data_IF_003449862441
#
_entry.id   IF_003449862441
#
_cell.length_a   1.000
_cell.length_b   1.000
_cell.length_c   1.000
_cell.angle_alpha   90.00
_cell.angle_beta   90.00
_cell.angle_gamma   90.00
#
_symmetry.space_group_name_H-M   'P 1'
#
loop_
_entity.id
_entity.type
_entity.pdbx_description
1 polymer ?
#
# COMPACT_ATOMS: atom_id res chain seq x y z
N UNK A 1 -8.30 21.59 1.44
CA UNK A 1 -8.54 21.99 2.32
C UNK A 1 -7.80 22.26 3.51
N UNK A 2 -7.84 23.22 4.52
CA UNK A 2 -6.82 23.35 4.80
C UNK A 2 -6.39 22.25 6.45
N UNK A 3 -5.68 21.74 6.29
CA UNK A 3 -5.27 21.06 8.05
C UNK A 3 -5.29 22.30 8.73
N UNK A 4 -6.68 22.08 9.20
CA UNK A 4 -6.34 22.97 10.72
C UNK A 4 -5.80 22.51 11.63
N UNK A 5 -4.71 23.43 11.97
CA UNK A 5 -4.06 23.25 13.02
C UNK A 5 -4.14 23.19 14.29
N UNK A 6 -4.88 22.71 15.07
CA UNK A 6 -4.93 22.81 16.48
C UNK A 6 -4.84 24.00 17.28
N UNK A 7 -5.57 25.20 16.95
CA UNK A 7 -4.67 26.02 18.31
C UNK A 7 -4.31 25.92 19.41
N UNK A 8 -3.66 25.65 20.15
CA UNK A 8 -3.62 25.52 21.55
C UNK A 8 -3.74 26.35 22.64
N UNK A 9 -5.48 26.37 22.86
CA UNK A 9 -5.70 27.28 24.38
C UNK A 9 -5.30 26.37 25.37
N UNK A 10 -4.10 27.11 26.25
CA UNK A 10 -3.63 26.42 27.14
C UNK A 10 -4.39 27.14 28.53
N UNK A 11 -5.16 26.35 28.70
CA UNK A 11 -5.61 26.60 30.56
C UNK A 11 -4.82 26.32 31.58
N UNK A 12 -4.23 26.68 32.18
CA UNK A 12 -3.73 26.18 33.91
C UNK A 12 -4.90 26.70 34.76
N UNK A 13 -5.01 25.48 35.40
CA UNK A 13 -6.44 25.65 36.30
C UNK A 13 -5.17 24.70 37.46
N UNK A 14 -4.72 26.27 38.37
CA UNK A 14 -4.07 25.96 39.32
C UNK A 14 -4.89 25.59 40.72
N UNK A 15 -5.03 24.23 40.92
CA UNK A 15 -5.55 23.90 42.60
C UNK A 15 -5.01 23.87 43.88
N UNK A 16 -4.65 25.41 44.66
CA UNK A 16 -4.32 25.33 45.55
C UNK A 16 -4.61 24.69 46.56
N UNK A 17 -4.21 23.60 46.85
CA UNK A 17 -4.08 22.58 47.93
C UNK A 17 -3.15 22.42 48.63
N UNK A 18 -2.69 22.71 50.03
CA UNK A 18 -1.27 23.10 50.69
C UNK A 18 -0.54 22.18 51.12
N UNK A 19 0.48 22.76 51.35
CA UNK A 19 1.93 22.50 51.70
C UNK A 19 2.22 21.15 52.79
N UNK A 20 3.56 20.49 52.27
CA UNK A 20 4.14 19.39 52.67
C UNK A 20 5.30 19.41 51.88
N UNK A 21 6.20 19.70 52.64
CA UNK A 21 8.03 19.60 51.75
C UNK A 21 7.90 18.12 52.05
N UNK A 22 9.63 18.45 50.98
CA UNK A 22 10.74 17.20 51.07
C UNK A 22 10.45 16.19 50.29
N UNK A 23 11.53 16.03 49.41
CA UNK A 23 11.59 15.05 48.58
C UNK A 23 11.37 15.86 47.12
N UNK A 24 12.72 16.08 45.97
CA UNK A 24 13.09 16.96 44.84
C UNK A 24 12.21 15.33 44.05
N UNK A 25 11.14 15.26 43.91
CA UNK A 25 10.61 14.60 42.76
C UNK A 25 10.43 15.58 41.51
N UNK A 26 11.13 14.79 40.60
CA UNK A 26 11.45 15.97 39.15
C UNK A 26 9.76 15.24 38.63
N UNK A 27 8.89 16.04 38.68
CA UNK A 27 7.44 16.21 38.43
C UNK A 27 7.81 16.73 36.92
N UNK A 28 6.75 16.07 36.12
CA UNK A 28 6.61 16.35 34.07
C UNK A 28 5.67 17.73 34.92
N UNK A 29 6.67 18.43 34.29
CA UNK A 29 6.04 19.71 33.65
C UNK A 29 5.68 19.71 32.10
N UNK A 30 4.61 20.14 31.33
CA UNK A 30 4.89 20.60 29.94
C UNK A 30 4.62 21.62 29.83
N UNK A 31 4.94 22.39 29.16
CA UNK A 31 4.10 23.65 27.98
C UNK A 31 2.98 23.50 27.61
N UNK A 32 3.02 22.70 26.68
CA UNK A 32 1.67 22.51 26.06
C UNK A 32 1.54 20.91 25.62
N UNK A 33 0.30 20.63 25.38
CA UNK A 33 0.15 19.32 25.10
C UNK A 33 -1.21 19.38 23.94
N UNK A 34 -1.06 18.82 22.23
CA UNK A 34 -1.86 18.57 21.96
C UNK A 34 -1.82 17.45 20.91
N UNK A 35 -3.00 17.43 20.39
CA UNK A 35 -3.73 16.16 20.19
C UNK A 35 -4.11 16.23 18.34
N UNK A 36 -3.06 15.16 17.52
CA UNK A 36 -3.08 14.78 16.12
C UNK A 36 -3.92 13.74 16.39
N UNK A 37 -5.33 13.57 15.56
CA UNK A 37 -5.78 12.50 15.19
C UNK A 37 -4.96 11.56 13.73
N UNK A 38 -5.00 10.39 13.85
CA UNK A 38 -5.01 9.56 12.54
C UNK A 38 -5.68 9.14 12.03
N UNK A 39 -5.66 8.58 10.78
CA UNK A 39 -6.49 8.23 9.86
C UNK A 39 -6.10 5.96 10.48
N UNK A 40 -5.15 5.77 11.40
CA UNK A 40 -5.20 4.33 11.72
C UNK A 40 -6.46 4.53 12.74
N UNK A 41 -6.68 2.89 13.25
CA UNK A 41 -7.56 1.67 13.49
C UNK A 41 -6.36 0.94 14.84
N UNK A 42 -6.53 0.52 15.59
CA UNK A 42 -5.77 -0.47 15.92
C UNK A 42 -6.82 -1.11 16.77
N UNK A 43 -6.49 -2.54 16.90
CA UNK A 43 -6.78 -3.38 18.23
C UNK A 43 -6.45 -3.42 19.61
N UNK A 44 -7.58 -2.89 20.14
CA UNK A 44 -6.83 -2.30 21.41
C UNK A 44 -7.79 -3.14 22.89
N UNK A 45 -7.67 -4.17 23.13
CA UNK A 45 -8.27 -4.92 23.73
C UNK A 45 -9.29 -6.04 23.11
N UNK A 46 -9.48 -6.13 22.25
CA UNK A 46 -10.13 -6.41 20.63
C UNK A 46 -11.50 -5.71 20.36
N UNK A 47 -11.70 -4.07 20.76
CA UNK A 47 -12.05 -3.32 20.22
C UNK A 47 -11.35 -2.46 19.44
N UNK A 48 -11.84 -1.49 17.79
CA UNK A 48 -11.17 -1.06 17.10
C UNK A 48 -10.84 0.41 17.78
N UNK A 49 -9.57 0.93 18.32
CA UNK A 49 -9.68 2.27 18.45
C UNK A 49 -9.39 3.31 17.76
N UNK A 50 -9.37 4.67 17.45
CA UNK A 50 -8.64 5.34 16.56
C UNK A 50 -7.49 6.09 17.10
N UNK A 51 -6.31 5.42 16.73
CA UNK A 51 -4.89 5.87 16.84
C UNK A 51 -4.92 7.89 17.01
N UNK A 52 -3.96 8.45 17.49
CA UNK A 52 -3.81 10.10 17.61
C UNK A 52 -2.53 9.99 18.41
N UNK A 53 -1.51 11.10 17.76
CA UNK A 53 -0.73 11.30 18.19
C UNK A 53 -0.92 12.35 19.20
N UNK A 54 -0.36 12.11 20.49
CA UNK A 54 -0.04 13.13 21.64
C UNK A 54 1.26 13.61 21.42
N UNK A 55 1.32 15.15 21.32
CA UNK A 55 2.09 15.97 21.32
C UNK A 55 2.39 16.63 22.72
N UNK A 56 3.53 16.46 23.51
CA UNK A 56 4.00 17.44 24.36
C UNK A 56 5.61 18.28 24.50
N UNK A 57 5.21 19.08 25.04
CA UNK A 57 6.59 20.11 24.78
C UNK A 57 7.02 20.51 26.35
N UNK A 58 8.09 19.44 26.28
CA UNK A 58 8.58 19.11 28.01
C UNK A 58 9.76 19.90 28.06
N UNK A 59 9.81 20.20 29.53
CA UNK A 59 11.40 21.20 29.92
C UNK A 59 12.44 20.29 30.34
N UNK A 60 11.89 18.86 31.08
CA UNK A 60 13.21 18.08 31.09
C UNK A 60 12.73 16.09 30.92
N UNK A 61 13.72 15.76 30.86
CA UNK A 61 13.36 14.05 31.41
C UNK A 61 12.96 13.91 32.23
N UNK A 62 12.39 12.46 31.88
CA UNK A 62 12.05 11.80 33.20
C UNK A 62 11.66 10.46 33.03
N UNK A 63 11.82 9.50 33.93
CA UNK A 63 11.52 8.06 33.93
C UNK A 63 9.90 7.42 34.25
N UNK A 64 9.45 6.91 33.75
CA UNK A 64 8.31 6.30 33.69
C UNK A 64 7.23 6.99 34.61
N UNK A 65 5.96 7.39 34.12
CA UNK A 65 5.15 8.22 34.40
C UNK A 65 3.83 7.44 33.89
N UNK A 66 2.71 7.57 34.94
CA UNK A 66 1.70 7.13 34.52
C UNK A 66 0.39 8.13 34.18
N UNK A 67 0.12 8.25 33.00
CA UNK A 67 -0.69 9.22 32.19
C UNK A 67 -1.94 8.81 32.06
N UNK A 68 -2.97 9.56 33.05
CA UNK A 68 -4.27 9.56 32.38
C UNK A 68 -5.15 10.29 31.36
N UNK A 69 -5.52 9.73 30.17
CA UNK A 69 -6.11 10.66 29.23
C UNK A 69 -7.53 10.29 29.24
N UNK A 70 -8.42 11.22 29.11
CA UNK A 70 -9.73 11.27 29.35
C UNK A 70 -10.11 11.92 28.03
N UNK A 71 -11.20 11.16 27.13
CA UNK A 71 -11.49 11.93 25.43
C UNK A 71 -13.13 11.37 25.66
N UNK A 72 -14.01 11.83 25.50
CA UNK A 72 -15.43 11.92 25.08
C UNK A 72 -15.58 11.07 26.05
N UNK A 73 -15.48 11.74 27.69
CA UNK A 73 -16.22 10.68 28.72
C UNK A 73 -16.05 9.57 29.10
N UNK A 74 -14.87 9.21 28.13
CA UNK A 74 -14.19 7.70 28.23
C UNK A 74 -12.32 8.09 29.12
N UNK A 75 -11.94 6.91 29.75
CA UNK A 75 -10.53 7.30 30.10
C UNK A 75 -9.56 5.69 30.24
N UNK A 76 -8.40 6.24 30.04
CA UNK A 76 -7.30 4.98 29.72
C UNK A 76 -6.27 5.71 30.78
N UNK A 77 -5.46 4.72 30.88
CA UNK A 77 -4.39 5.13 31.68
C UNK A 77 -3.17 4.55 30.64
N UNK A 78 -1.98 5.36 30.54
CA UNK A 78 -0.79 4.99 30.07
C UNK A 78 0.65 5.28 30.27
N UNK A 79 1.67 4.02 30.15
CA UNK A 79 2.54 4.17 30.88
C UNK A 79 3.29 4.81 29.84
N UNK A 80 4.03 6.18 30.66
CA UNK A 80 5.11 7.55 29.53
C UNK A 80 6.64 7.00 29.95
N UNK A 81 7.66 6.92 28.94
CA UNK A 81 8.90 7.59 29.32
C UNK A 81 9.84 8.15 28.41
N UNK A 82 10.33 9.28 28.88
CA UNK A 82 11.43 10.13 28.04
C UNK A 82 12.53 10.23 29.05
N UNK A 83 13.42 10.18 27.83
CA UNK A 83 15.27 10.34 27.90
C UNK A 83 15.35 11.46 27.88
N UNK A 84 14.69 12.52 26.65
CA UNK A 84 14.71 13.43 26.45
C UNK A 84 14.07 14.98 27.02
N UNK A 85 14.72 16.11 26.77
CA UNK A 85 14.25 17.23 26.77
C UNK A 85 13.55 17.48 25.02
N UNK A 86 12.54 18.08 25.42
CA UNK A 86 11.63 18.54 24.15
C UNK A 86 10.60 18.74 23.53
N UNK A 87 9.91 18.40 22.88
CA UNK A 87 9.04 18.06 22.04
C UNK A 87 8.71 16.10 21.17
N UNK A 88 8.01 15.58 22.63
CA UNK A 88 7.24 14.59 22.14
C UNK A 88 6.49 13.76 22.00
N UNK A 89 6.46 12.78 20.89
CA UNK A 89 5.25 12.33 20.21
C UNK A 89 5.03 11.19 20.75
N UNK A 90 3.57 10.65 21.24
CA UNK A 90 3.33 9.33 21.83
C UNK A 90 1.92 9.22 20.29
N UNK A 91 2.38 7.80 20.10
CA UNK A 91 1.00 7.49 19.71
C UNK A 91 0.19 6.78 20.70
N UNK A 92 -1.36 7.25 20.77
CA UNK A 92 -2.19 6.83 21.72
C UNK A 92 -3.49 6.10 20.91
N UNK A 93 -4.24 5.46 21.29
CA UNK A 93 -5.53 4.54 20.97
C UNK A 93 -6.02 5.54 21.75
N UNK A 94 -6.98 6.45 21.28
CA UNK A 94 -8.20 7.37 22.10
C UNK A 94 -9.27 6.26 22.52
N UNK A 95 -9.73 6.80 23.94
CA UNK A 95 -10.72 6.17 24.97
C UNK A 95 -12.00 6.27 23.86
N UNK A 96 -12.85 5.51 24.05
CA UNK A 96 -14.11 5.47 23.60
C UNK A 96 -14.57 4.40 22.40
N UNK A 97 -15.76 4.84 22.18
CA UNK A 97 -16.27 4.19 20.63
C UNK A 97 -15.41 4.90 19.71
N UNK A 98 -15.69 4.42 18.51
CA UNK A 98 -15.28 5.21 17.15
C UNK A 98 -16.53 6.17 16.87
N UNK A 99 -15.59 7.24 16.25
CA UNK A 99 -16.22 8.52 16.20
C UNK A 99 -16.88 8.59 14.86
N UNK A 100 -18.36 8.48 14.82
CA UNK A 100 -19.00 8.58 13.39
C UNK A 100 -19.41 9.67 12.88
N UNK A 101 -19.39 10.84 13.44
CA UNK A 101 -19.50 12.52 13.35
C UNK A 101 -18.44 13.28 13.74
N UNK A 102 -18.26 14.28 12.81
CA UNK A 102 -17.03 15.44 13.28
C UNK A 102 -17.90 16.27 14.42
N UNK A 103 -16.74 15.80 15.47
CA UNK A 103 -17.15 15.98 16.85
C UNK A 103 -16.06 17.27 17.34
N UNK A 104 -16.53 18.29 18.14
CA UNK A 104 -15.43 18.77 19.05
C UNK A 104 -15.08 17.95 20.33
N UNK A 105 -14.04 17.64 20.32
CA UNK A 105 -13.32 16.65 21.21
C UNK A 105 -12.07 17.43 22.41
N UNK A 106 -12.27 17.36 23.02
CA UNK A 106 -11.23 17.35 24.14
C UNK A 106 -10.36 15.77 25.13
N UNK A 107 -9.23 16.64 24.99
CA UNK A 107 -8.52 15.21 25.95
C UNK A 107 -7.90 16.11 26.95
N UNK A 108 -7.85 15.86 27.77
CA UNK A 108 -7.50 15.89 29.17
C UNK A 108 -6.32 14.56 29.63
N UNK A 109 -4.97 15.51 30.09
CA UNK A 109 -4.00 14.48 30.38
C UNK A 109 -3.37 14.68 31.28
N UNK A 110 -3.72 14.11 32.31
CA UNK A 110 -3.08 14.13 34.02
C UNK A 110 -1.92 13.28 34.33
N UNK A 111 -1.57 13.84 34.92
CA UNK A 111 0.11 14.10 35.56
C UNK A 111 0.39 14.91 36.68
N UNK A 112 1.29 14.13 37.40
CA UNK A 112 1.72 14.63 39.02
C UNK A 112 0.76 15.87 39.26
N UNK A 113 -0.66 15.30 39.21
CA UNK A 113 -1.56 16.23 40.28
C UNK A 113 -1.93 17.40 39.56
N UNK A 114 -1.34 17.91 38.01
CA UNK A 114 -1.69 18.95 37.03
C UNK A 114 -2.67 18.05 35.78
N UNK A 115 -3.45 19.04 35.25
CA UNK A 115 -4.53 18.83 34.01
C UNK A 115 -4.29 19.65 33.16
N UNK A 116 -3.74 18.62 31.93
CA UNK A 116 -3.86 19.39 30.63
C UNK A 116 -4.60 19.28 29.61
N UNK A 117 -5.46 20.34 29.06
CA UNK A 117 -6.66 19.75 28.11
C UNK A 117 -5.92 20.50 26.94
N UNK A 118 -6.12 20.05 26.09
CA UNK A 118 -6.36 19.82 24.92
C UNK A 118 -7.41 19.86 23.98
N UNK A 119 -8.12 20.52 22.74
CA UNK A 119 -8.91 20.36 22.13
C UNK A 119 -8.85 20.35 21.17
N UNK A 120 -9.60 19.58 19.78
CA UNK A 120 -9.65 19.03 18.41
C UNK A 120 -10.71 19.10 18.07
N UNK A 121 -11.07 19.08 17.04
CA UNK A 121 -12.01 18.58 15.99
C UNK A 121 -11.48 17.42 15.39
N UNK A 122 -12.21 16.77 16.05
CA UNK A 122 -11.96 14.98 15.35
C UNK A 122 -13.44 14.67 14.23
N UNK A 123 -12.51 14.26 12.93
CA UNK A 123 -13.33 13.94 12.04
C UNK A 123 -13.22 12.08 11.78
N UNK A 124 -14.57 11.63 11.38
CA UNK A 124 -14.75 10.44 10.90
C UNK A 124 -13.21 9.98 10.35
N UNK A 125 -12.74 8.70 10.37
CA UNK A 125 -11.88 8.51 9.71
C UNK A 125 -12.73 7.05 9.10
N UNK A 126 -12.11 7.17 7.32
CA UNK A 126 -12.62 5.76 6.71
C UNK A 126 -11.94 4.82 6.89
N UNK A 127 -12.51 3.73 6.95
CA UNK A 127 -11.52 2.26 7.24
C UNK A 127 -11.17 1.76 5.96
N UNK A 128 -10.14 1.73 5.64
CA UNK A 128 -9.20 1.77 4.41
C UNK A 128 -8.69 -0.43 4.13
N UNK A 129 -8.90 -0.84 3.03
CA UNK A 129 -8.16 -1.95 2.99
C UNK A 129 -7.17 -1.39 2.02
N UNK A 130 -6.23 -2.44 2.11
CA UNK A 130 -4.88 -2.00 1.13
C UNK A 130 -4.74 -3.41 0.40
N UNK A 131 -4.68 -3.65 -0.66
CA UNK A 131 -4.43 -4.28 -1.85
C UNK A 131 -2.69 -4.86 -2.26
N UNK A 132 -1.57 -5.54 -1.81
CA UNK A 132 -0.36 -5.46 -1.56
C UNK A 132 -0.11 -6.86 -2.43
N UNK A 133 0.21 -6.25 -4.28
CA UNK A 133 0.44 -7.20 -5.14
C UNK A 133 1.95 -7.83 -5.89
N UNK A 134 2.20 -8.69 -4.64
CA UNK A 134 3.60 -9.18 -5.09
C UNK A 134 4.00 -9.89 -6.33
N UNK A 135 5.08 -9.00 -6.90
CA UNK A 135 5.65 -9.38 -8.37
C UNK A 135 6.92 -9.37 -8.23
N UNK A 136 7.60 -9.44 -9.65
CA UNK A 136 9.07 -8.89 -9.71
C UNK A 136 9.09 -8.45 -11.34
N UNK A 137 9.20 -7.02 -11.35
CA UNK A 137 9.29 -6.71 -12.61
C UNK A 137 10.58 -7.30 -13.99
N UNK A 138 9.87 -7.14 -14.79
CA UNK A 138 10.21 -7.42 -15.85
C UNK A 138 11.13 -7.24 -16.84
N UNK A 139 12.36 -7.21 -16.40
CA UNK A 139 13.35 -6.96 -18.01
C UNK A 139 13.95 -7.76 -18.71
N UNK A 140 14.02 -7.79 -20.02
CA UNK A 140 14.43 -8.92 -20.71
C UNK A 140 15.87 -8.33 -21.02
N UNK A 141 16.82 -8.77 -19.89
CA UNK A 141 18.00 -8.71 -19.40
C UNK A 141 18.77 -7.26 -18.58
N UNK A 142 18.82 -6.37 -19.33
CA UNK A 142 18.86 -4.72 -18.89
C UNK A 142 20.06 -4.88 -17.39
N UNK A 143 19.26 -5.39 -15.97
CA UNK A 143 20.06 -5.53 -14.97
C UNK A 143 21.13 -7.02 -14.96
N UNK A 144 20.91 -8.04 -15.91
CA UNK A 144 21.86 -8.66 -16.13
C UNK A 144 21.64 -9.14 -17.66
N UNK A 145 22.50 -10.74 -17.85
CA UNK A 145 22.25 -11.09 -19.01
C UNK A 145 20.73 -11.44 -19.35
N UNK A 146 20.00 -12.20 -20.39
CA UNK A 146 18.46 -12.75 -20.26
C UNK A 146 18.93 -13.83 -20.07
N UNK A 147 19.74 -14.93 -19.96
CA UNK A 147 19.73 -16.43 -19.12
C UNK A 147 19.98 -16.35 -17.55
N UNK A 148 20.53 -15.01 -17.05
CA UNK A 148 20.93 -15.38 -15.85
C UNK A 148 19.28 -14.36 -15.32
N UNK A 149 18.68 -13.36 -15.97
CA UNK A 149 17.41 -13.05 -15.65
C UNK A 149 15.90 -14.13 -15.37
N UNK A 150 16.27 -15.23 -17.02
CA UNK A 150 15.64 -16.33 -17.11
C UNK A 150 15.20 -17.32 -15.61
N UNK A 151 16.90 -17.59 -15.32
CA UNK A 151 16.82 -18.09 -14.14
C UNK A 151 16.62 -17.83 -13.29
N UNK A 152 16.89 -16.44 -12.48
CA UNK A 152 16.31 -15.70 -11.25
C UNK A 152 14.47 -15.91 -11.54
N UNK A 153 13.58 -16.01 -12.42
CA UNK A 153 12.56 -16.01 -12.54
C UNK A 153 12.05 -17.06 -12.48
N UNK A 154 12.73 -18.29 -13.10
CA UNK A 154 12.10 -19.76 -12.77
C UNK A 154 12.33 -19.99 -11.38
N UNK A 155 13.41 -19.31 -11.09
CA UNK A 155 13.86 -19.55 -9.48
C UNK A 155 12.38 -19.05 -8.18
N UNK A 156 11.66 -17.65 -8.94
CA UNK A 156 11.13 -17.31 -8.05
C UNK A 156 9.60 -17.57 -8.81
N UNK A 157 9.32 -18.28 -9.82
CA UNK A 157 8.17 -19.01 -9.15
C UNK A 157 8.21 -20.22 -8.66
N UNK A 158 9.66 -20.91 -9.10
CA UNK A 158 9.45 -22.02 -7.80
C UNK A 158 9.42 -21.67 -5.87
N UNK A 159 10.11 -20.87 -5.83
CA UNK A 159 9.74 -20.27 -4.72
C UNK A 159 8.56 -19.58 -4.23
N UNK A 160 7.81 -18.63 -5.33
CA UNK A 160 6.43 -18.35 -5.02
C UNK A 160 5.32 -19.19 -4.51
N UNK A 161 5.44 -20.52 -5.12
CA UNK A 161 4.75 -21.92 -4.93
C UNK A 161 4.73 -22.73 -3.70
N UNK A 162 6.12 -22.17 -3.22
CA UNK A 162 6.60 -22.70 -1.82
C UNK A 162 6.26 -22.12 -0.69
N UNK A 163 6.29 -20.56 -1.20
CA UNK A 163 5.67 -19.98 -0.41
C UNK A 163 4.26 -19.59 0.41
N UNK A 164 3.63 -19.77 -1.22
CA UNK A 164 2.08 -19.58 -1.04
C UNK A 164 1.32 -21.04 -0.14
N UNK A 165 2.29 -22.05 -0.51
CA UNK A 165 2.11 -23.45 0.18
C UNK A 165 2.15 -23.30 1.56
N UNK A 166 3.30 -22.66 1.97
CA UNK A 166 3.38 -22.88 3.24
C UNK A 166 2.64 -21.79 4.09
N UNK A 167 1.77 -20.98 3.33
CA UNK A 167 0.94 -19.86 4.21
C UNK A 167 -0.26 -19.99 3.80
N UNK A 168 -0.69 -21.20 3.25
CA UNK A 168 -1.82 -21.48 2.81
C UNK A 168 -2.92 -21.65 3.71
N UNK A 169 -2.43 -21.84 5.05
CA UNK A 169 -3.59 -22.01 6.53
C UNK A 169 -3.52 -20.52 7.11
N UNK A 170 -2.51 -19.32 6.50
CA UNK A 170 -2.53 -18.12 7.45
C UNK A 170 -4.22 -17.26 7.17
N UNK A 171 -4.72 -16.42 7.96
CA UNK A 171 -5.70 -15.59 7.36
C UNK A 171 -5.63 -15.26 6.05
N UNK A 172 -6.57 -14.95 5.57
CA UNK A 172 -6.76 -14.69 3.73
C UNK A 172 -6.14 -13.66 3.30
N UNK A 173 -5.92 -12.45 4.74
CA UNK A 173 -5.45 -11.17 3.66
C UNK A 173 -3.99 -11.18 3.88
N UNK A 174 -3.38 -12.41 4.27
CA UNK A 174 -1.99 -13.28 4.87
C UNK A 174 -1.58 -14.33 3.62
N UNK A 175 -2.42 -14.54 3.00
CA UNK A 175 -2.08 -15.57 2.19
C UNK A 175 -1.19 -15.50 1.15
N UNK A 176 -0.21 -16.03 0.68
CA UNK A 176 0.74 -15.80 -0.72
C UNK A 176 0.10 -15.93 -1.74
N UNK A 177 0.24 -15.00 -2.88
CA UNK A 177 0.24 -14.95 -3.92
C UNK A 177 1.21 -14.52 -4.87
N UNK A 178 1.72 -15.09 -6.16
CA UNK A 178 2.45 -14.31 -6.74
C UNK A 178 2.06 -14.28 -8.31
N UNK A 179 2.09 -12.63 -8.80
CA UNK A 179 1.92 -12.19 -10.18
C UNK A 179 3.04 -12.15 -11.20
N UNK A 180 2.89 -13.06 -12.53
CA UNK A 180 4.05 -13.02 -13.39
C UNK A 180 4.68 -11.73 -14.13
N UNK A 181 3.62 -10.67 -13.91
CA UNK A 181 3.63 -9.82 -14.81
C UNK A 181 3.78 -9.46 -16.37
N UNK A 182 5.10 -10.89 -16.62
CA UNK A 182 5.22 -11.22 -18.35
C UNK A 182 4.89 -12.48 -18.27
N UNK A 183 4.04 -13.18 -19.68
CA UNK A 183 4.15 -14.73 -20.09
C UNK A 183 5.24 -15.05 -20.73
N UNK A 184 6.43 -14.07 -21.06
CA UNK A 184 7.36 -14.46 -21.33
C UNK A 184 8.07 -15.13 -20.17
N UNK A 185 8.22 -14.67 -18.73
CA UNK A 185 9.02 -15.61 -18.03
C UNK A 185 8.29 -16.99 -17.83
N UNK A 186 6.88 -17.34 -17.83
CA UNK A 186 6.17 -18.05 -17.98
C UNK A 186 6.94 -19.09 -18.91
N UNK A 187 6.54 -19.05 -20.00
CA UNK A 187 6.87 -19.85 -21.36
C UNK A 187 7.95 -20.42 -21.03
N UNK A 188 9.07 -19.81 -20.66
CA UNK A 188 10.67 -20.06 -20.82
C UNK A 188 10.52 -20.65 -19.13
N UNK A 189 9.65 -20.60 -18.08
CA UNK A 189 9.75 -21.54 -17.15
C UNK A 189 9.37 -22.97 -17.67
N UNK A 190 8.03 -23.40 -18.33
CA UNK A 190 7.82 -24.13 -18.87
C UNK A 190 8.65 -24.62 -19.81
N UNK A 191 9.62 -24.31 -20.57
CA UNK A 191 10.37 -25.19 -21.36
C UNK A 191 11.53 -25.78 -21.26
N UNK A 192 11.92 -25.32 -20.02
CA UNK A 192 13.48 -25.91 -18.86
C UNK A 192 12.55 -26.55 -17.82
N UNK A 193 11.26 -26.79 -16.98
CA UNK A 193 10.95 -27.05 -16.24
C UNK A 193 10.69 -28.43 -16.37
N UNK A 194 10.98 -29.59 -15.23
CA UNK A 194 10.60 -31.08 -15.50
C UNK A 194 8.99 -31.34 -15.25
N UNK A 195 8.26 -31.91 -16.09
CA UNK A 195 7.24 -32.44 -15.98
C UNK A 195 6.35 -32.49 -14.54
N UNK A 196 7.20 -32.85 -13.60
CA UNK A 196 6.78 -32.36 -12.06
C UNK A 196 6.76 -31.22 -11.95
N UNK A 197 7.69 -30.11 -11.98
CA UNK A 197 7.17 -29.13 -11.82
C UNK A 197 6.43 -27.82 -12.88
N UNK A 198 5.85 -28.57 -14.06
CA UNK A 198 5.03 -27.54 -14.74
C UNK A 198 3.46 -28.17 -14.16
N UNK A 199 3.17 -29.79 -13.90
CA UNK A 199 2.26 -29.81 -13.20
C UNK A 199 2.14 -29.34 -12.00
N UNK A 200 2.90 -28.93 -11.25
CA UNK A 200 3.11 -28.17 -9.75
C UNK A 200 2.33 -26.67 -9.86
N UNK A 201 3.27 -26.39 -11.03
CA UNK A 201 3.09 -24.85 -11.49
C UNK A 201 1.46 -24.48 -12.27
N UNK A 202 0.55 -25.43 -12.74
CA UNK A 202 -0.46 -25.63 -13.07
C UNK A 202 -1.49 -25.91 -12.03
N UNK A 203 -1.20 -26.17 -11.23
CA UNK A 203 -1.82 -26.57 -10.05
C UNK A 203 -2.35 -25.49 -9.04
N UNK A 204 -0.98 -24.79 -8.93
CA UNK A 204 -0.68 -23.31 -8.52
C UNK A 204 -1.55 -22.19 -9.32
N UNK A 205 -1.35 -21.92 -10.09
CA UNK A 205 -1.84 -21.45 -11.30
C UNK A 205 -3.73 -21.76 -10.52
N UNK A 206 -4.23 -22.78 -10.52
CA UNK A 206 -5.50 -23.54 -10.38
C UNK A 206 -6.12 -22.80 -9.15
N UNK A 207 -5.13 -23.04 -8.03
CA UNK A 207 -5.60 -22.56 -6.50
C UNK A 207 -5.38 -21.05 -6.49
N UNK A 208 -5.11 -20.07 -7.41
CA UNK A 208 -4.86 -18.70 -7.81
C UNK A 208 -3.77 -18.73 -6.69
N UNK A 209 -2.97 -19.19 -6.36
CA UNK A 209 -1.63 -18.78 -6.19
C UNK A 209 -0.39 -17.93 -6.84
N UNK A 210 -0.55 -18.60 -7.66
CA UNK A 210 0.11 -18.02 -9.34
C UNK A 210 -0.94 -17.03 -10.19
N UNK A 211 -0.84 -15.64 -10.69
CA UNK A 211 -1.67 -15.17 -11.72
C UNK A 211 -0.85 -15.11 -12.95
N UNK A 212 -1.46 -15.47 -13.84
CA UNK A 212 -0.82 -14.92 -14.67
C UNK A 212 -1.90 -13.75 -15.66
N UNK A 213 -0.72 -13.01 -15.31
CA UNK A 213 -1.19 -11.52 -16.43
C UNK A 213 -0.74 -11.77 -17.84
N UNK A 214 -1.74 -11.20 -18.67
CA UNK A 214 -2.00 -11.64 -20.31
C UNK A 214 -1.03 -11.35 -21.43
N UNK A 215 -0.15 -10.48 -21.09
CA UNK A 215 0.77 -9.74 -22.17
C UNK A 215 1.99 -10.55 -21.94
N UNK A 216 2.89 -11.10 -23.09
CA UNK A 216 3.70 -11.45 -23.37
C UNK A 216 4.88 -10.59 -22.56
N UNK A 217 5.26 -9.61 -22.70
CA UNK A 217 5.80 -8.37 -22.13
C UNK A 217 5.18 -7.11 -21.54
N UNK A 218 6.20 -6.15 -21.13
CA UNK A 218 6.06 -5.14 -20.97
C UNK A 218 6.38 -4.04 -22.65
N UNK A 219 5.52 -3.42 -22.80
CA UNK A 219 5.56 -2.94 -24.42
C UNK A 219 4.95 -1.10 -24.36
N UNK A 220 5.65 -0.55 -25.19
CA UNK A 220 5.66 0.48 -25.83
C UNK A 220 4.38 0.70 -26.76
N UNK A 221 3.26 0.68 -26.61
CA UNK A 221 2.41 0.57 -27.26
C UNK A 221 2.19 1.10 -28.60
N UNK A 222 2.35 2.71 -28.22
CA UNK A 222 3.14 3.57 -29.44
C UNK A 222 3.46 3.47 -30.76
N UNK A 223 4.33 2.46 -30.60
CA UNK A 223 5.36 1.63 -31.54
C UNK A 223 5.28 0.43 -31.86
N UNK A 224 3.52 -0.33 -31.67
CA UNK A 224 3.30 -1.31 -32.15
C UNK A 224 2.00 -1.36 -33.33
N UNK A 225 2.13 -2.21 -34.37
CA UNK A 225 0.71 -1.77 -35.05
C UNK A 225 0.04 -3.14 -34.14
N UNK A 226 -1.38 -2.98 -35.11
CA UNK A 226 -2.66 -3.86 -34.11
C UNK A 226 -2.25 -5.09 -34.42
N UNK A 227 -1.06 -5.96 -35.43
CA UNK A 227 -0.75 -6.76 -35.33
C UNK A 227 -0.38 -7.61 -34.40
N UNK A 228 0.97 -6.77 -34.25
CA UNK A 228 1.41 -7.17 -32.82
C UNK A 228 1.14 -7.10 -31.83
N UNK A 229 -0.20 -6.12 -31.07
CA UNK A 229 -0.46 -5.70 -30.19
C UNK A 229 -1.55 -6.87 -30.05
N UNK A 230 -1.93 -7.78 -31.04
CA UNK A 230 -3.07 -9.40 -30.65
C UNK A 230 -2.09 -10.36 -30.75
N UNK A 231 -1.01 -10.17 -31.38
CA UNK A 231 0.27 -11.16 -30.78
C UNK A 231 0.82 -11.35 -29.42
N UNK A 232 0.82 -9.79 -29.24
CA UNK A 232 1.49 -10.07 -27.45
C UNK A 232 0.30 -10.78 -25.94
N UNK A 233 -0.93 -11.21 -26.86
CA UNK A 233 -1.92 -11.79 -26.06
C UNK A 233 -1.71 -13.79 -26.35
N UNK A 234 -1.55 -13.39 -27.71
CA UNK A 234 -1.74 -15.35 -28.55
C UNK A 234 -0.98 -16.29 -27.78
N UNK A 235 0.05 -16.24 -26.76
CA UNK A 235 0.40 -17.26 -26.06
C UNK A 235 -0.19 -17.00 -24.51
N UNK A 236 -0.42 -16.22 -23.75
CA UNK A 236 -1.85 -16.64 -22.98
C UNK A 236 -3.27 -17.07 -23.26
N UNK A 237 -3.23 -16.73 -24.35
CA UNK A 237 -4.99 -17.13 -24.94
C UNK A 237 -4.53 -18.91 -24.89
N UNK A 238 -3.52 -19.45 -25.69
CA UNK A 238 -3.34 -20.51 -25.88
C UNK A 238 -3.05 -21.36 -24.67
N UNK A 239 -2.51 -20.84 -23.76
CA UNK A 239 -2.45 -21.23 -22.03
C UNK A 239 -3.90 -21.25 -21.75
N UNK A 240 -4.77 -20.55 -21.64
CA UNK A 240 -5.83 -20.67 -20.99
C UNK A 240 -6.80 -21.43 -21.25
N UNK A 241 -6.75 -21.84 -22.75
CA UNK A 241 -7.47 -23.06 -23.97
C UNK A 241 -7.00 -24.13 -23.37
N UNK A 242 -5.86 -24.12 -23.41
CA UNK A 242 -4.83 -25.56 -23.19
C UNK A 242 -4.81 -26.20 -21.57
N UNK A 243 -5.33 -25.50 -20.65
CA UNK A 243 -5.18 -25.75 -18.92
C UNK A 243 -6.82 -25.64 -18.70
N UNK A 244 -7.81 -25.07 -19.25
CA UNK A 244 -8.93 -24.85 -19.05
C UNK A 244 -9.06 -23.72 -17.68
N UNK A 245 -8.15 -22.75 -18.12
CA UNK A 245 -8.34 -21.75 -17.03
C UNK A 245 -8.64 -20.15 -17.92
N UNK A 246 -8.52 -18.79 -16.95
CA UNK A 246 -9.22 -17.27 -17.45
C UNK A 246 -7.81 -16.67 -17.10
N UNK A 247 -7.42 -16.50 -17.95
CA UNK A 247 -6.30 -15.23 -18.36
C UNK A 247 -6.65 -14.08 -18.47
N UNK A 248 -7.22 -13.07 -17.36
CA UNK A 248 -7.88 -11.47 -18.21
C UNK A 248 -7.73 -10.73 -17.74
N UNK A 249 -6.41 -10.81 -16.98
CA UNK A 249 -5.21 -9.28 -16.63
C UNK A 249 -4.55 -9.30 -17.62
N UNK A 250 -4.21 -8.16 -17.55
CA UNK A 250 -2.75 -7.24 -17.91
C UNK A 250 -1.81 -6.16 -16.74
N UNK A 251 -1.25 -6.51 -16.44
CA UNK A 251 0.02 -6.21 -15.52
C UNK A 251 1.34 -5.58 -16.17
N UNK A 252 1.41 -3.96 -16.26
CA UNK A 252 2.31 -3.15 -17.29
C UNK A 252 3.32 -2.63 -15.99
N UNK A 253 4.18 -2.85 -15.86
CA UNK A 253 5.19 -2.10 -15.53
C UNK A 253 6.14 -1.52 -15.60
N UNK A 254 6.58 -0.51 -15.12
CA UNK A 254 7.72 0.42 -15.66
C UNK A 254 7.20 1.32 -17.27
N UNK A 255 6.78 0.57 -18.04
CA UNK A 255 6.85 1.74 -18.92
C UNK A 255 5.54 2.26 -19.20
N UNK A 256 5.38 3.61 -19.19
CA UNK A 256 4.22 4.75 -18.97
C UNK A 256 3.53 4.36 -20.45
N UNK A 257 2.10 4.80 -20.25
CA UNK A 257 1.10 5.16 -21.35
C UNK A 257 0.54 3.55 -21.92
N UNK A 258 -0.78 4.19 -22.35
CA UNK A 258 -0.87 3.18 -23.56
C UNK A 258 -2.06 3.87 -24.81
N UNK A 259 -1.65 3.29 -25.72
CA UNK A 259 -2.51 3.72 -27.15
C UNK A 259 -4.28 3.17 -27.16
N UNK A 260 -4.77 4.13 -27.54
CA UNK A 260 -6.15 3.84 -27.51
C UNK A 260 -6.62 2.21 -28.03
N UNK A 261 -5.98 2.59 -29.05
CA UNK A 261 -5.82 0.53 -30.03
C UNK A 261 -5.80 -0.36 -28.78
N UNK A 262 -4.91 -0.34 -27.98
CA UNK A 262 -5.15 -1.16 -27.04
C UNK A 262 -6.18 -1.62 -26.34
N UNK A 263 -6.91 -0.76 -26.23
CA UNK A 263 -8.34 -1.10 -25.53
C UNK A 263 -9.49 -2.38 -26.39
N UNK A 264 -9.14 -1.48 -27.25
CA UNK A 264 -9.92 -3.35 -28.44
C UNK A 264 -9.20 -4.17 -28.75
N UNK A 265 -8.09 -4.29 -28.50
CA UNK A 265 -7.68 -5.37 -28.29
C UNK A 265 -7.51 -6.65 -27.28
N UNK A 266 -7.55 -5.62 -25.99
CA UNK A 266 -7.81 -6.19 -24.57
C UNK A 266 -8.96 -6.94 -24.37
N UNK A 267 -9.90 -6.04 -24.82
CA UNK A 267 -11.02 -6.89 -24.97
C UNK A 267 -11.37 -7.98 -25.75
N UNK A 268 -11.00 -7.72 -27.24
CA UNK A 268 -11.44 -9.26 -28.09
C UNK A 268 -9.95 -10.28 -27.43
N UNK A 269 -9.00 -10.01 -26.76
CA UNK A 269 -8.41 -10.78 -26.26
C UNK A 269 -9.13 -11.65 -24.86
N UNK A 270 -10.21 -10.63 -24.53
CA UNK A 270 -11.26 -11.09 -23.11
C UNK A 270 -9.83 -10.75 -22.05
N UNK A 271 -8.75 -9.88 -22.10
CA UNK A 271 -8.38 -9.02 -20.95
C UNK A 271 -9.53 -8.19 -20.56
N UNK A 272 -10.29 -8.05 -19.04
CA UNK A 272 -11.36 -7.25 -18.62
C UNK A 272 -10.42 -6.16 -18.19
N UNK A 273 -9.67 -6.61 -17.36
CA UNK A 273 -8.35 -5.70 -16.66
C UNK A 273 -7.51 -5.63 -16.60
N UNK A 274 -7.03 -4.09 -16.59
CA UNK A 274 -5.70 -3.52 -17.19
C UNK A 274 -5.02 -2.76 -16.00
N UNK A 275 -3.87 -3.03 -15.03
CA UNK A 275 -3.20 -2.51 -13.91
C UNK A 275 -1.77 -2.24 -14.78
N UNK A 276 -1.35 -0.56 -14.31
CA UNK A 276 -0.43 -0.22 -14.81
C UNK A 276 0.29 0.30 -13.48
N UNK A 277 1.77 0.22 -13.64
CA UNK A 277 2.63 0.76 -12.69
C UNK A 277 4.02 1.16 -13.45
N UNK A 278 3.91 2.43 -14.04
CA UNK A 278 4.39 3.02 -14.28
C UNK A 278 6.01 3.23 -13.45
N UNK A 279 7.15 3.91 -14.33
CA UNK A 279 7.94 4.34 -13.54
C UNK A 279 7.73 6.06 -13.29
N UNK A 280 7.93 6.13 -12.38
CA UNK A 280 7.78 7.55 -12.23
C UNK A 280 8.07 8.80 -12.05
N UNK A 281 9.63 8.11 -12.47
CA UNK A 281 11.00 9.53 -12.23
C UNK A 281 11.55 9.81 -13.16
N UNK A 282 10.97 8.85 -14.17
CA UNK A 282 12.37 8.92 -15.86
C UNK A 282 11.17 9.58 -16.92
N UNK A 283 12.14 11.22 -17.25
CA UNK A 283 11.18 12.14 -18.03
C UNK A 283 10.32 12.93 -18.06
N UNK A 284 8.66 12.61 -17.81
CA UNK A 284 7.41 13.39 -17.72
C UNK A 284 7.00 13.63 -17.13
N UNK A 285 6.69 14.53 -16.37
CA UNK A 285 6.21 14.55 -14.95
C UNK A 285 4.44 14.57 -14.72
N UNK A 286 3.86 14.14 -16.45
CA UNK A 286 2.58 13.94 -16.19
C UNK A 286 1.70 12.32 -15.41
N UNK A 287 2.81 11.72 -15.08
CA UNK A 287 1.75 10.34 -14.64
C UNK A 287 1.05 10.45 -13.47
N UNK A 288 1.12 11.11 -12.54
CA UNK A 288 0.42 11.95 -11.62
C UNK A 288 -1.07 11.82 -11.59
N UNK A 289 -0.94 12.17 -13.04
CA UNK A 289 -2.48 12.87 -13.67
C UNK A 289 -3.10 11.69 -13.58
N UNK A 290 -2.84 10.43 -13.83
CA UNK A 290 -3.54 9.45 -14.07
C UNK A 290 -3.98 8.47 -12.61
N UNK A 291 -2.32 8.64 -11.87
CA UNK A 291 -2.54 7.68 -10.50
C UNK A 291 -3.61 7.49 -9.66
N UNK A 292 -4.05 6.38 -9.10
CA UNK A 292 -5.20 6.47 -8.44
C UNK A 292 -6.78 6.85 -8.75
N UNK A 293 -6.84 7.25 -10.27
CA UNK A 293 -8.03 7.51 -10.98
C UNK A 293 -8.71 6.27 -12.00
N UNK A 294 -9.13 4.90 -11.51
CA UNK A 294 -9.67 3.76 -12.07
C UNK A 294 -10.82 4.28 -12.99
N UNK A 295 -11.17 3.96 -14.17
CA UNK A 295 -11.29 4.09 -15.03
C UNK A 295 -12.33 3.07 -16.23
N UNK A 296 -13.90 2.75 -16.34
CA UNK A 296 -13.54 1.89 -17.46
C UNK A 296 -13.10 2.16 -19.52
N UNK A 297 -12.17 1.79 -19.47
CA UNK A 297 -11.62 2.47 -20.54
C UNK A 297 -12.35 2.03 -22.02
N UNK A 298 -13.17 2.59 -22.67
CA UNK A 298 -13.92 2.19 -23.69
C UNK A 298 -13.13 2.27 -25.15
N UNK A 299 -13.04 1.22 -25.84
CA UNK A 299 -12.66 1.01 -27.05
C UNK A 299 -12.99 2.78 -28.20
N UNK A 300 -12.29 2.64 -29.19
CA UNK A 300 -12.30 3.50 -30.05
C UNK A 300 -13.67 3.60 -30.70
N UNK A 301 -14.17 2.04 -31.27
CA UNK A 301 -15.83 1.40 -31.75
C UNK A 301 -16.91 1.90 -30.51
N UNK A 302 -16.44 2.05 -29.21
CA UNK A 302 -17.61 2.39 -28.24
C UNK A 302 -18.56 0.80 -27.96
N UNK A 303 -18.15 -0.05 -28.53
CA UNK A 303 -18.77 -1.41 -28.14
C UNK A 303 -17.84 -2.09 -27.10
N UNK A 304 -17.16 -2.13 -26.34
CA UNK A 304 -16.09 -2.79 -25.56
C UNK A 304 -15.79 -1.81 -24.99
N UNK A 305 -15.29 -2.35 -23.49
CA UNK A 305 -14.52 -1.16 -22.62
C UNK A 305 -13.83 -2.36 -21.29
N UNK A 306 -12.93 -2.05 -20.96
CA UNK A 306 -12.38 -2.62 -19.62
C UNK A 306 -11.74 -2.30 -18.45
N UNK A 307 -11.96 -2.32 -17.38
CA UNK A 307 -11.29 -2.02 -16.01
C UNK A 307 -10.02 -1.19 -15.85
N UNK A 308 -10.02 -0.04 -15.99
CA UNK A 308 -8.16 0.59 -16.11
C UNK A 308 -7.71 0.69 -14.48
N UNK A 309 -6.69 0.83 -14.37
CA UNK A 309 -6.00 1.09 -13.05
C UNK A 309 -4.42 1.56 -13.04
N UNK A 310 -4.27 3.10 -13.27
CA UNK A 310 -2.68 3.19 -12.62
C UNK A 310 -2.58 3.95 -11.35
N UNK A 311 -1.93 2.73 -10.69
CA UNK A 311 -1.42 2.58 -9.33
C UNK A 311 0.05 3.17 -9.13
N UNK A 312 0.17 3.56 -8.02
CA UNK A 312 1.55 3.58 -7.85
C UNK A 312 3.01 3.45 -8.23
N UNK A 313 3.86 3.54 -8.70
CA UNK A 313 4.81 3.09 -9.34
C UNK A 313 5.27 1.37 -9.06
N UNK A 314 5.71 0.68 -10.30
CA UNK A 314 5.65 -0.56 -9.76
C UNK A 314 6.69 -1.09 -8.91
N UNK A 315 7.59 -0.22 -8.28
CA UNK A 315 8.52 -0.52 -7.24
C UNK A 315 8.27 -0.32 -5.88
N UNK A 316 7.23 0.12 -5.91
CA UNK A 316 6.41 1.13 -4.24
C UNK A 316 6.56 0.65 -2.84
N UNK A 317 6.70 -1.10 -3.31
CA UNK A 317 6.84 -2.10 -1.92
C UNK A 317 8.10 -1.86 -1.44
N UNK A 318 9.54 -1.71 -2.29
CA UNK A 318 10.68 -1.63 -1.74
C UNK A 318 10.22 -0.03 -0.83
N UNK A 319 9.60 1.08 -0.98
CA UNK A 319 9.95 2.19 -0.71
C UNK A 319 9.34 1.71 1.19
N UNK A 320 7.82 0.88 1.03
CA UNK A 320 7.19 0.54 2.32
C UNK A 320 8.15 -0.81 3.18
N UNK A 321 9.07 -1.35 2.32
CA UNK A 321 9.67 -2.43 3.41
C UNK A 321 10.84 -1.44 3.99
N UNK A 322 11.34 -0.65 3.10
CA UNK A 322 12.03 0.52 3.77
C UNK A 322 11.59 1.66 4.79
N UNK A 323 10.19 1.49 5.07
CA UNK A 323 9.21 2.21 5.75
C UNK A 323 8.79 1.38 6.57
N UNK A 324 9.14 0.41 7.58
CA UNK A 324 8.78 -0.55 8.38
C UNK A 324 7.61 -1.61 8.08
N UNK A 325 6.93 -1.63 6.77
CA UNK A 325 5.52 -2.83 6.65
C UNK A 325 6.37 -3.88 6.96
N UNK A 326 7.47 -4.56 6.41
CA UNK A 326 7.94 -5.94 6.50
C UNK A 326 8.06 -6.15 7.80
N UNK A 327 9.08 -5.41 8.60
CA UNK A 327 10.26 -4.99 9.44
C UNK A 327 9.16 -4.45 10.81
N UNK A 328 7.99 -4.08 10.63
CA UNK A 328 7.33 -3.39 11.82
C UNK A 328 7.04 -4.53 13.27
N UNK A 329 7.39 -5.17 13.36
CA UNK A 329 7.67 -6.51 14.01
C UNK A 329 8.93 -6.88 14.65
N UNK A 330 9.97 -6.84 13.34
CA UNK A 330 11.49 -7.51 13.45
C UNK A 330 12.42 -6.91 14.56
N UNK A 331 11.71 -5.92 15.03
CA UNK A 331 13.10 -4.82 15.74
C UNK A 331 14.42 -4.40 15.18
N UNK A 332 14.77 -4.54 13.64
CA UNK A 332 15.31 -3.80 12.92
C UNK A 332 15.04 -2.17 12.66
N UNK A 333 15.80 -1.94 12.77
CA UNK A 333 16.06 -0.50 12.90
C UNK A 333 15.82 0.10 10.87
N UNK A 334 14.83 0.98 10.71
CA UNK A 334 14.32 0.69 9.34
C UNK A 334 15.28 1.95 9.11
N UNK A 335 16.29 1.50 7.41
CA UNK A 335 16.74 1.86 6.97
C UNK A 335 15.42 3.13 6.37
N UNK A 336 16.00 4.51 6.54
CA UNK A 336 14.84 5.51 5.83
C UNK A 336 15.19 5.46 4.41
N UNK A 337 14.44 5.61 3.62
CA UNK A 337 14.16 5.23 1.84
C UNK A 337 14.03 6.46 1.06
N UNK A 338 13.27 7.25 2.00
CA UNK A 338 12.60 8.76 1.40
C UNK A 338 12.73 9.64 2.47
N UNK A 339 12.41 9.48 3.60
CA UNK A 339 12.00 10.50 4.54
C UNK A 339 13.00 10.76 5.41
N UNK A 340 14.27 10.71 5.32
CA UNK A 340 15.26 11.20 5.82
C UNK A 340 15.77 10.83 7.42
N UNK A 341 14.71 10.48 8.07
CA UNK A 341 14.25 10.28 9.35
C UNK A 341 13.60 8.98 9.83
N UNK A 342 14.32 7.99 10.87
CA UNK A 342 13.44 7.16 11.15
C UNK A 342 12.49 7.01 11.74
N UNK A 343 11.52 7.34 11.65
CA UNK A 343 9.80 7.31 12.47
C UNK A 343 10.23 6.45 13.75
N UNK A 344 10.35 6.97 14.74
CA UNK A 344 10.16 6.03 16.18
C UNK A 344 8.95 5.18 16.64
N UNK A 345 7.67 5.75 15.68
CA UNK A 345 6.62 5.84 15.95
C UNK A 345 6.04 4.54 15.12
N UNK A 346 5.01 3.44 15.47
CA UNK A 346 4.43 2.24 15.12
C UNK A 346 4.02 2.86 13.80
N UNK A 347 3.10 3.79 13.53
CA UNK A 347 3.07 4.09 12.11
C UNK A 347 3.73 4.27 11.00
N UNK A 348 3.78 3.92 9.59
CA UNK A 348 4.35 4.12 8.59
C UNK A 348 4.25 4.96 8.14
N UNK A 349 5.34 5.88 8.03
CA UNK A 349 4.88 7.66 7.49
C UNK A 349 4.21 7.34 6.03
N UNK A 350 5.16 6.68 5.42
CA UNK A 350 4.63 6.37 3.62
C UNK A 350 3.16 6.03 3.77
N UNK A 351 2.55 4.76 3.92
CA UNK A 351 0.78 4.66 3.71
C UNK A 351 -0.05 5.15 4.22
N UNK A 352 0.68 5.85 6.62
CA UNK A 352 -0.70 6.61 5.95
C UNK A 352 -0.46 8.09 5.32
N UNK A 353 0.61 8.77 5.15
CA UNK A 353 0.58 10.13 4.36
C UNK A 353 -0.12 9.83 3.00
N UNK A 354 0.26 8.83 2.38
CA UNK A 354 -0.30 7.88 1.00
C UNK A 354 -1.99 8.18 1.46
N UNK A 355 -2.31 7.28 2.12
CA UNK A 355 -3.88 7.35 1.96
C UNK A 355 -4.37 8.88 3.01
N UNK A 356 -3.92 9.42 3.52
CA UNK A 356 -4.15 11.20 4.20
C UNK A 356 -4.06 11.63 2.93
N UNK A 357 -3.01 11.69 1.83
CA UNK A 357 -3.32 12.48 0.29
C UNK A 357 -4.51 11.83 -0.72
N UNK A 358 -4.81 10.66 -0.32
CA UNK A 358 -6.01 10.37 -1.24
C UNK A 358 -7.35 10.49 0.06
N UNK A 359 -7.16 11.13 1.02
CA UNK A 359 -8.59 11.69 1.52
C UNK A 359 -8.86 13.21 1.36
N UNK A 360 -7.50 13.71 1.28
CA UNK A 360 -7.53 15.38 0.93
C UNK A 360 -7.68 15.51 -0.89
N UNK A 361 -7.59 14.56 -1.46
CA UNK A 361 -7.82 15.04 -3.03
C UNK A 361 -8.97 14.22 -2.93
N UNK A 362 -10.45 14.06 -2.15
CA UNK A 362 -11.39 13.42 -1.80
C UNK A 362 -11.66 11.80 -2.84
N UNK A 363 -10.77 11.11 -2.79
CA UNK A 363 -10.62 10.12 -3.33
C UNK A 363 -12.39 9.00 -2.90
N UNK A 364 -12.71 8.41 -4.36
CA UNK A 364 -13.81 8.06 -4.15
C UNK A 364 -14.36 6.62 -3.55
N UNK A 365 -13.22 5.90 -2.95
CA UNK A 365 -13.15 4.56 -2.60
C UNK A 365 -12.38 4.20 -1.34
N UNK A 366 -12.41 3.48 -1.01
CA UNK A 366 -12.14 2.85 0.68
C UNK A 366 -11.06 1.74 0.41
N UNK A 367 -10.52 1.47 -0.73
CA UNK A 367 -9.64 0.52 -1.22
C UNK A 367 -8.65 0.91 -2.14
N UNK A 368 -7.35 0.48 -2.35
CA UNK A 368 -6.72 0.77 -3.17
C UNK A 368 -5.24 0.04 -3.13
N UNK A 369 -4.32 -0.31 -4.03
CA UNK A 369 -3.65 -1.35 -4.48
C UNK A 369 -2.17 -0.88 -5.20
N UNK A 370 -1.37 -1.27 -4.17
CA UNK A 370 0.21 -0.78 -3.95
C UNK A 370 1.52 -2.45 -4.61
N UNK A 371 1.94 -2.11 -5.78
CA UNK A 371 2.60 -3.23 -6.31
C UNK A 371 3.84 -3.35 -5.44
N UNK A 372 4.60 -4.81 -5.32
CA UNK A 372 5.05 -5.29 -4.45
C UNK A 372 6.45 -5.65 -5.08
N UNK A 373 7.68 -4.92 -5.37
CA UNK A 373 8.54 -5.32 -6.49
C UNK A 373 9.45 -4.85 -5.27
N UNK A 374 10.70 -5.50 -5.26
CA UNK A 374 12.23 -5.22 -4.21
C UNK A 374 12.83 -4.12 -5.66
N UNK A 375 12.55 -4.29 -6.53
CA UNK A 375 13.73 -3.52 -7.71
C UNK A 375 13.02 -4.64 -9.00
N UNK A 376 13.74 -4.05 -10.13
CA UNK A 376 14.00 -4.62 -11.44
C UNK A 376 14.60 -6.25 -11.02
N UNK A 377 13.71 -7.14 -11.77
CA UNK A 377 14.49 -8.74 -11.75
C UNK A 377 14.64 -9.40 -10.43
N UNK A 378 14.05 -9.12 -9.85
CA UNK A 378 14.46 -8.99 -7.67
C UNK A 378 13.60 -10.15 -7.32
N UNK A 379 14.70 -10.61 -6.56
CA UNK A 379 13.79 -11.94 -6.30
C UNK A 379 12.14 -11.80 -5.03
N UNK A 380 11.52 -12.77 -4.78
CA UNK A 380 10.10 -12.55 -4.16
C UNK A 380 10.51 -11.96 -2.18
N UNK A 381 9.90 -11.56 -1.93
CA UNK A 381 10.31 -11.00 -0.60
C UNK A 381 9.45 -12.14 0.39
N UNK A 382 10.23 -13.33 0.86
CA UNK A 382 9.55 -14.33 1.99
C UNK A 382 8.84 -13.72 3.17
N UNK A 383 9.09 -12.26 3.63
CA UNK A 383 8.88 -12.08 5.17
C UNK A 383 7.47 -11.43 5.11
N UNK A 384 6.85 -11.15 3.80
CA UNK A 384 6.12 -10.29 3.69
C UNK A 384 4.50 -10.99 3.70
N UNK A 385 4.33 -12.29 4.11
CA UNK A 385 3.16 -13.08 4.80
C UNK A 385 3.02 -12.65 6.19
N UNK A 386 4.36 -12.31 6.72
CA UNK A 386 4.21 -12.47 8.18
C UNK A 386 3.83 -11.35 8.46
N UNK A 387 4.88 -10.02 7.76
CA UNK A 387 4.58 -8.93 7.72
C UNK A 387 3.31 -8.38 7.86
N UNK A 388 2.60 -9.33 6.70
CA UNK A 388 0.65 -8.89 6.51
C UNK A 388 0.06 -9.06 7.48
N UNK A 389 0.27 -10.67 8.57
CA UNK A 389 -0.28 -10.94 9.61
C UNK A 389 -0.19 -10.34 10.49
N UNK A 390 1.08 -9.91 10.94
CA UNK A 390 1.19 -9.25 12.19
C UNK A 390 0.26 -7.88 11.85
N UNK A 391 0.87 -6.99 10.99
CA UNK A 391 -0.09 -6.00 10.48
C UNK A 391 -1.40 -6.07 11.03
N UNK A 392 -1.91 -7.38 10.23
CA UNK A 392 -3.34 -6.90 10.17
C UNK A 392 -4.09 -7.51 11.57
N UNK A 393 -3.32 -8.22 12.55
CA UNK A 393 -3.55 -8.24 14.24
C UNK A 393 -3.41 -7.14 15.37
N UNK A 394 -2.34 -6.11 14.46
CA UNK A 394 -2.24 -4.78 14.95
C UNK A 394 -3.51 -3.71 14.85
N UNK A 395 -3.58 -3.65 13.65
CA UNK A 395 -4.36 -2.87 13.17
C UNK A 395 -5.74 -3.35 12.74
N UNK A 396 -6.68 -2.47 12.98
CA UNK A 396 -7.72 -2.38 12.33
C UNK A 396 -8.27 -1.95 10.94
N UNK A 397 -7.42 -0.82 11.20
CA UNK A 397 -7.70 -0.23 9.68
C UNK A 397 -6.45 0.89 9.55
N UNK A 398 -5.54 0.82 8.03
CA UNK A 398 -5.78 -0.26 7.27
C UNK A 398 -5.58 -1.86 7.39
N UNK A 399 -6.47 -2.17 6.98
CA UNK A 399 -6.05 -3.68 6.53
C UNK A 399 -5.13 -3.99 5.34
N UNK A 400 -4.41 -4.92 4.82
CA UNK A 400 -3.67 -5.18 4.20
C UNK A 400 -3.89 -6.41 3.63
N UNK A 401 -3.96 -6.83 2.36
CA UNK A 401 -4.03 -8.11 1.39
C UNK A 401 -3.52 -8.35 0.35
N UNK A 402 -2.34 -8.97 0.75
CA UNK A 402 -1.62 -9.72 -0.32
C UNK A 402 -2.82 -10.59 -1.52
N UNK A 403 -2.25 -9.91 -2.56
CA UNK A 403 -3.42 -10.27 -3.77
C UNK A 403 -2.72 -10.48 -5.11
N UNK A 404 -3.81 -10.64 -6.12
CA UNK A 404 -3.30 -11.09 -7.51
C UNK A 404 -4.24 -10.26 -8.34
N UNK A 405 -3.66 -9.60 -9.53
CA UNK A 405 -4.05 -7.97 -10.27
C UNK A 405 -5.77 -8.98 -10.65
N UNK A 406 -6.15 -10.06 -10.55
CA UNK A 406 -7.58 -10.27 -11.12
C UNK A 406 -8.19 -10.39 -9.30
N UNK A 407 -7.67 -11.04 -8.22
CA UNK A 407 -8.06 -10.57 -6.69
C UNK A 407 -8.56 -9.37 -6.72
N UNK A 408 -7.54 -8.47 -6.71
CA UNK A 408 -7.94 -6.97 -6.69
C UNK A 408 -9.14 -6.24 -7.50
N UNK A 409 -8.98 -6.75 -8.57
CA UNK A 409 -10.32 -5.66 -9.85
C UNK A 409 -11.40 -6.43 -9.49
N UNK A 410 -11.29 -7.77 -8.92
CA UNK A 410 -12.91 -8.48 -8.81
C UNK A 410 -13.17 -7.80 -7.86
N UNK A 411 -12.77 -8.01 -6.44
CA UNK A 411 -12.97 -6.99 -5.41
C UNK A 411 -13.47 -5.94 -5.44
N UNK A 412 -13.03 -4.95 -6.20
CA UNK A 412 -12.99 -3.53 -6.62
C UNK A 412 -14.26 -2.96 -7.63
N UNK A 413 -14.54 -4.08 -8.33
CA UNK A 413 -15.28 -4.02 -9.48
C UNK A 413 -16.50 -4.00 -8.53
N UNK A 414 -16.34 -4.96 -8.35
CA UNK A 414 -17.97 -6.25 -7.56
C UNK A 414 -18.43 -4.69 -6.57
N UNK A 415 -17.38 -4.54 -5.85
CA UNK A 415 -18.16 -2.88 -4.65
C UNK A 415 -18.53 -1.63 -5.50
N UNK A 416 -17.60 -1.43 -6.55
CA UNK A 416 -17.62 0.02 -7.17
C UNK A 416 -18.37 0.05 -8.53
N UNK A 417 -18.98 -1.05 -9.09
CA UNK A 417 -18.80 -0.98 -10.79
C UNK A 417 -19.78 0.30 -10.79
N UNK A 418 -21.09 1.00 -10.53
CA UNK A 418 -21.84 1.80 -10.40
C UNK A 418 -20.85 3.68 -10.70
N UNK A 419 -19.99 3.57 -9.73
CA UNK A 419 -19.12 4.28 -9.29
C UNK A 419 -17.52 5.03 -10.33
N UNK A 420 -17.69 3.47 -11.20
CA UNK A 420 -16.70 3.98 -11.65
C UNK A 420 -16.84 4.54 -13.16
N UNK A 421 -16.14 5.74 -13.57
CA UNK A 421 -16.26 6.74 -14.84
C UNK A 421 -15.98 5.42 -16.00
N UNK A 422 -16.44 6.20 -16.81
CA UNK A 422 -15.58 5.73 -18.37
C UNK A 422 -14.78 6.93 -19.11
N UNK A 423 -14.00 6.47 -20.14
CA UNK A 423 -12.86 7.67 -20.52
C UNK A 423 -12.76 6.94 -21.81
N UNK A 424 -12.48 7.72 -22.96
CA UNK A 424 -12.41 6.99 -24.48
C UNK A 424 -10.93 8.14 -24.72
N UNK A 425 -9.86 7.99 -25.22
CA UNK A 425 -8.68 7.97 -25.68
C UNK A 425 -7.80 7.72 -25.26
N UNK A 426 -6.53 8.10 -25.88
CA UNK A 426 -5.34 7.72 -25.42
C UNK A 426 -5.19 7.90 -23.93
N UNK A 427 -4.22 7.72 -22.91
CA UNK A 427 -3.91 7.55 -21.76
C UNK A 427 -2.49 8.18 -21.22
N UNK A 428 -1.97 9.19 -20.44
CA UNK A 428 -0.24 9.50 -20.46
C UNK A 428 0.10 9.58 -21.47
N UNK A 429 1.51 9.59 -20.50
CA UNK A 429 2.87 9.97 -22.25
C UNK A 429 3.51 8.43 -22.35
N UNK A 430 3.97 9.12 -22.94
CA UNK A 430 5.27 6.88 -23.87
C UNK A 430 6.35 7.46 -23.92
N UNK A 431 7.03 6.67 -23.36
CA UNK A 431 8.62 6.80 -24.15
C UNK A 431 8.98 6.48 -25.46
N UNK A 432 8.49 7.62 -26.19
CA UNK A 432 8.55 7.70 -27.60
C UNK A 432 10.03 8.28 -27.72
N UNK A 433 10.73 9.08 -27.17
CA UNK A 433 11.75 10.26 -27.49
C UNK A 433 13.38 9.08 -28.04
N UNK A 434 13.25 7.73 -27.53
CA UNK A 434 14.63 7.14 -28.33
C UNK A 434 14.12 6.76 -29.95
N UNK A 435 12.56 6.40 -30.26
CA UNK A 435 12.80 5.99 -31.58
C UNK A 435 12.52 7.25 -32.42
N UNK A 436 12.48 8.70 -31.71
CA UNK A 436 12.54 9.78 -32.15
C UNK A 436 13.47 10.23 -32.60
N UNK A 437 14.72 10.10 -31.85
CA UNK A 437 16.53 10.35 -31.47
C UNK A 437 16.93 9.08 -32.69
N UNK A 438 16.52 7.96 -32.41
CA UNK A 438 17.18 6.99 -33.37
C UNK A 438 17.21 7.43 -35.78
N UNK A 439 16.30 8.06 -35.74
CA UNK A 439 15.97 7.87 -37.07
C UNK A 439 17.45 8.90 -37.42
N UNK A 440 18.40 7.77 -37.88
CA UNK A 440 19.34 8.38 -38.25
C UNK A 440 19.56 6.97 -39.61
#
# INVERSE_FOLDING_TARGET
MNIVKCIPIVTLLLLLAGKKTWGQTNHLTFNSVTLEPTIAYVNHKGKPRRMAILVFKQGKSFKSEKIRISFNGYSDSLSFNSDTSGIIEQEIPLPGPEILKTSQASISVETAGQVYIARCIVEPARKWTMYILPHSHVDIGYTNTQEKVLRLHEHNIDEAIELAKKTADYPEGAKYKWNTEAIWVVENYLNTASEQKKLRFWDAVKKGWINLDGAYGNINTSETDSRQLMMMFAKSQAFAKQHDIVINTMFQGDVPGASWGLAAQLAQTGINYFLSGPNAEDRIGQLAQWQDKPFYWVSPSGNQKLLFWQCQPYSIGYSLKGSKIPNFFTQEEPKPFYTGTPDKNFLNPYLFNYLADLERKNFAYDMSILTWAMSDNAPIDPELPEAVKAWNNHFDSPKLIITSTKGFFTAFEQKYKAKIPSFKGDYTEYWTDRPASAAA
#
